data_IF_949395576660
#
_entry.id   IF_949395576660
#
_cell.length_a   1.000
_cell.length_b   1.000
_cell.length_c   1.000
_cell.angle_alpha   90.00
_cell.angle_beta   90.00
_cell.angle_gamma   90.00
#
_symmetry.space_group_name_H-M   'P 1'
#
loop_
_entity.id
_entity.type
_entity.pdbx_description
1 polymer ?
#
# COMPACT_ATOMS: atom_id res chain seq x y z
N UNK A 1 46.03 34.17 24.58
CA UNK A 1 46.69 35.13 23.40
C UNK A 1 45.95 35.06 22.64
N UNK A 2 45.18 35.79 21.65
CA UNK A 2 44.41 36.08 20.43
C UNK A 2 43.60 35.18 19.92
N UNK A 3 42.63 35.13 19.33
CA UNK A 3 41.71 36.00 18.77
C UNK A 3 41.57 35.39 17.46
N UNK A 4 40.43 34.85 16.92
CA UNK A 4 39.94 35.43 15.60
C UNK A 4 38.32 35.31 15.80
N UNK A 5 37.99 36.98 15.99
CA UNK A 5 36.31 37.23 15.38
C UNK A 5 36.14 37.90 14.30
N UNK A 6 34.95 37.47 14.07
CA UNK A 6 34.04 38.30 12.69
C UNK A 6 32.97 37.59 11.63
N UNK A 7 32.02 37.72 11.59
CA UNK A 7 31.08 38.36 11.57
C UNK A 7 30.00 38.30 10.78
N UNK A 8 28.58 37.67 11.29
CA UNK A 8 27.22 37.33 10.57
C UNK A 8 26.51 38.30 10.75
N UNK A 9 25.98 39.30 9.90
CA UNK A 9 25.23 40.51 9.40
C UNK A 9 23.53 39.47 9.40
N UNK A 10 22.76 40.52 10.31
CA UNK A 10 21.25 40.02 10.32
C UNK A 10 20.99 41.45 9.34
N UNK A 11 20.43 40.48 8.10
CA UNK A 11 19.44 41.07 7.52
C UNK A 11 17.63 40.94 7.69
N UNK A 12 17.05 41.94 7.93
CA UNK A 12 15.59 42.01 7.79
C UNK A 12 14.62 41.16 7.01
N UNK A 13 13.83 40.28 7.58
CA UNK A 13 13.02 39.67 7.16
C UNK A 13 11.49 40.32 6.52
N UNK A 14 11.52 40.32 4.97
CA UNK A 14 10.25 40.68 4.13
C UNK A 14 9.38 40.04 4.71
N UNK A 15 7.92 40.61 5.12
CA UNK A 15 6.95 39.92 4.80
C UNK A 15 6.61 40.16 3.76
N UNK A 16 6.17 39.09 2.82
CA UNK A 16 5.13 38.73 1.28
C UNK A 16 3.61 39.07 2.26
N UNK A 17 2.73 40.17 1.83
CA UNK A 17 1.62 39.94 2.18
C UNK A 17 1.29 38.93 1.07
N UNK A 18 -0.47 38.37 1.08
CA UNK A 18 -1.17 37.05 -0.14
C UNK A 18 -1.81 38.27 -0.35
N UNK A 19 -1.56 39.39 -1.54
CA UNK A 19 -3.35 39.93 -2.03
C UNK A 19 -4.40 38.95 -2.34
N UNK A 20 -5.16 38.67 -1.93
CA UNK A 20 -6.70 37.73 -2.57
C UNK A 20 -7.25 39.00 -3.61
N UNK A 21 -7.31 38.54 -4.75
CA UNK A 21 -7.87 39.14 -5.79
C UNK A 21 -9.34 38.89 -5.71
N UNK A 22 -10.32 39.22 -5.49
CA UNK A 22 -11.76 38.70 -5.33
C UNK A 22 -12.16 39.67 -6.69
N UNK A 23 -12.80 38.45 -7.54
CA UNK A 23 -13.38 38.51 -8.96
C UNK A 23 -14.93 38.99 -8.48
N UNK A 24 -15.08 40.42 -8.61
CA UNK A 24 -16.36 40.46 -8.42
C UNK A 24 -17.45 40.11 -10.28
N UNK A 25 -18.33 39.62 -9.96
CA UNK A 25 -18.86 39.13 -11.26
C UNK A 25 -20.45 40.29 -11.18
N UNK A 26 -20.26 41.20 -12.43
CA UNK A 26 -20.86 41.99 -12.70
C UNK A 26 -21.90 41.20 -13.08
N UNK A 27 -23.34 41.99 -12.74
CA UNK A 27 -24.81 41.05 -13.27
C UNK A 27 -25.05 42.45 -13.54
N UNK A 28 -24.95 42.96 -14.92
CA UNK A 28 -25.97 43.62 -15.98
C UNK A 28 -27.38 43.66 -16.33
N UNK A 29 -28.45 44.09 -15.35
CA UNK A 29 -29.59 43.69 -15.59
C UNK A 29 -30.24 44.58 -17.08
N UNK A 30 -31.04 43.26 -17.50
CA UNK A 30 -31.37 44.01 -19.01
C UNK A 30 -32.68 44.64 -18.81
N UNK A 31 -33.22 45.47 -19.77
CA UNK A 31 -34.78 45.81 -18.91
C UNK A 31 -35.43 44.74 -20.09
N UNK A 32 -36.95 44.96 -19.41
CA UNK A 32 -37.98 44.19 -19.93
C UNK A 32 -38.65 44.80 -20.21
N UNK A 33 -38.86 44.02 -21.99
CA UNK A 33 -39.72 44.70 -23.23
C UNK A 33 -40.77 43.56 -23.16
N UNK A 34 -41.71 44.33 -23.03
CA UNK A 34 -43.11 44.05 -23.64
C UNK A 34 -43.22 42.99 -24.41
N UNK A 35 -43.47 42.40 -25.29
CA UNK A 35 -43.98 41.29 -26.27
C UNK A 35 -45.29 41.14 -26.13
N UNK A 36 -46.21 41.49 -26.98
CA UNK A 36 -47.46 40.86 -26.91
C UNK A 36 -47.22 40.23 -28.51
N UNK A 37 -47.96 38.82 -28.48
CA UNK A 37 -48.29 38.38 -29.82
C UNK A 37 -49.01 37.06 -29.13
N UNK A 38 -49.78 36.60 -30.16
CA UNK A 38 -50.83 35.85 -30.29
C UNK A 38 -50.53 34.12 -30.63
N UNK A 39 -51.44 33.29 -30.16
CA UNK A 39 -52.07 32.24 -31.01
C UNK A 39 -51.49 31.05 -29.87
N UNK A 40 -53.05 30.06 -29.34
CA UNK A 40 -52.67 28.97 -28.74
C UNK A 40 -52.12 27.90 -29.59
N UNK A 41 -51.43 27.01 -29.18
CA UNK A 41 -51.05 25.95 -29.45
C UNK A 41 -50.13 24.90 -28.93
N UNK A 42 -50.47 24.11 -28.21
CA UNK A 42 -50.12 23.21 -26.84
C UNK A 42 -49.35 22.35 -27.52
N UNK A 43 -48.00 22.60 -26.90
CA UNK A 43 -47.06 21.59 -27.06
C UNK A 43 -46.80 20.50 -26.11
N UNK A 44 -47.14 19.10 -26.05
CA UNK A 44 -47.26 18.48 -25.12
C UNK A 44 -45.65 18.03 -24.49
N UNK A 45 -45.10 18.11 -23.30
CA UNK A 45 -44.10 18.24 -22.63
C UNK A 45 -43.62 16.74 -22.89
N UNK A 46 -42.08 16.90 -23.21
CA UNK A 46 -41.22 15.38 -22.88
C UNK A 46 -41.10 14.56 -21.97
N UNK A 47 -41.39 13.40 -21.95
CA UNK A 47 -41.79 12.55 -20.73
C UNK A 47 -40.43 13.04 -19.92
N UNK A 48 -40.20 13.52 -18.33
CA UNK A 48 -39.24 13.15 -17.14
C UNK A 48 -38.67 11.62 -17.32
N UNK A 49 -37.77 11.25 -17.80
CA UNK A 49 -36.92 10.22 -17.89
C UNK A 49 -35.88 10.15 -15.85
N UNK A 50 -37.27 9.86 -14.97
CA UNK A 50 -36.31 9.61 -13.83
C UNK A 50 -35.46 8.61 -13.36
N UNK A 51 -34.34 8.79 -13.95
CA UNK A 51 -33.14 8.39 -13.61
C UNK A 51 -32.87 7.70 -12.10
N UNK A 52 -33.27 6.51 -11.92
CA UNK A 52 -33.46 6.11 -10.79
C UNK A 52 -31.86 5.68 -10.13
N UNK A 53 -31.84 6.44 -9.01
CA UNK A 53 -29.99 6.30 -8.94
C UNK A 53 -30.07 5.20 -8.25
N UNK A 54 -29.77 4.19 -8.96
CA UNK A 54 -29.83 2.87 -7.78
C UNK A 54 -28.31 3.24 -6.75
N UNK A 55 -29.15 2.78 -5.42
CA UNK A 55 -28.17 3.01 -4.57
C UNK A 55 -27.14 2.04 -3.95
N UNK A 56 -26.26 2.27 -4.97
CA UNK A 56 -24.47 1.50 -4.43
C UNK A 56 -24.86 0.51 -3.01
N UNK A 57 -24.46 -0.32 -2.84
CA UNK A 57 -25.04 -1.06 -2.09
C UNK A 57 -23.82 -1.01 -1.16
N UNK A 58 -23.70 -0.42 -0.06
CA UNK A 58 -22.16 0.31 0.93
C UNK A 58 -22.15 -1.60 1.09
N UNK A 59 -20.72 -2.08 1.03
CA UNK A 59 -20.53 -3.31 1.44
C UNK A 59 -20.40 -2.70 3.57
N UNK A 60 -20.65 -3.94 3.52
CA UNK A 60 -20.97 -3.89 5.08
C UNK A 60 -19.26 -4.41 5.73
N UNK A 61 -18.41 -3.13 6.81
CA UNK A 61 -17.85 -3.73 7.47
C UNK A 61 -17.99 -4.78 8.31
N UNK A 62 -16.99 -5.82 7.97
CA UNK A 62 -16.80 -6.85 8.88
C UNK A 62 -16.60 -5.88 10.13
N UNK A 63 -17.04 -7.35 11.36
CA UNK A 63 -16.62 -6.70 12.70
C UNK A 63 -15.49 -6.70 13.35
N UNK A 64 -15.11 -5.55 14.16
CA UNK A 64 -14.09 -5.96 15.17
C UNK A 64 -13.42 -7.05 15.51
N UNK A 65 -14.32 -7.93 15.42
CA UNK A 65 -13.96 -9.03 16.58
C UNK A 65 -14.02 -10.57 15.89
N UNK A 66 -13.71 -10.38 14.39
CA UNK A 66 -13.82 -11.99 13.54
C UNK A 66 -12.10 -12.43 13.32
N UNK A 67 -11.38 -11.97 13.87
CA UNK A 67 -9.92 -12.09 13.56
C UNK A 67 -9.82 -13.33 14.73
N UNK A 68 -9.40 -14.99 14.46
CA UNK A 68 -8.94 -15.54 15.57
C UNK A 68 -7.92 -15.27 16.10
N UNK A 69 -7.61 -15.16 17.51
CA UNK A 69 -6.19 -15.14 18.02
C UNK A 69 -4.91 -15.94 17.51
N UNK A 70 -3.92 -15.61 17.73
CA UNK A 70 -2.67 -16.69 17.40
C UNK A 70 -2.48 -17.38 18.32
N UNK A 71 -1.59 -18.17 17.89
CA UNK A 71 -0.73 -19.40 18.18
C UNK A 71 0.11 -18.60 19.77
N UNK A 72 0.20 -19.55 21.34
CA UNK A 72 0.37 -18.70 22.07
C UNK A 72 1.90 -18.55 21.74
N UNK A 73 2.70 -19.10 21.27
CA UNK A 73 4.02 -18.97 20.70
C UNK A 73 4.18 -17.49 20.09
N UNK A 74 3.70 -17.37 18.89
CA UNK A 74 3.07 -16.44 18.14
C UNK A 74 2.97 -15.59 18.52
N UNK A 75 1.78 -14.80 20.00
CA UNK A 75 1.81 -14.55 20.46
C UNK A 75 3.04 -13.66 21.88
N UNK A 76 3.56 -14.16 22.05
CA UNK A 76 4.26 -14.58 22.85
C UNK A 76 5.42 -13.61 22.50
N UNK A 77 5.61 -13.85 20.93
CA UNK A 77 6.97 -13.60 20.22
C UNK A 77 6.37 -11.87 19.71
N UNK A 78 4.90 -11.11 20.20
CA UNK A 78 4.50 -10.29 19.75
C UNK A 78 3.85 -10.15 18.85
N UNK A 79 3.68 -11.14 18.06
CA UNK A 79 3.04 -11.07 16.68
C UNK A 79 1.52 -11.15 16.74
N UNK A 80 1.30 -10.67 15.66
CA UNK A 80 -0.66 -10.60 15.37
C UNK A 80 -0.56 -10.61 13.83
N UNK A 81 -2.28 -11.17 13.90
CA UNK A 81 -2.32 -11.32 12.39
C UNK A 81 -2.92 -9.87 11.63
N UNK A 82 -2.21 -9.59 10.92
CA UNK A 82 -2.53 -8.35 10.19
C UNK A 82 -3.78 -7.81 10.09
N UNK A 83 -4.97 -8.97 10.04
CA UNK A 83 -6.38 -8.63 9.54
C UNK A 83 -6.57 -8.00 10.77
N UNK A 84 -5.68 -8.20 12.18
CA UNK A 84 -6.45 -7.44 13.20
C UNK A 84 -6.09 -5.66 13.69
N UNK A 85 -4.96 -5.61 12.88
CA UNK A 85 -4.64 -4.04 12.00
C UNK A 85 -5.55 -3.30 10.94
N UNK A 86 -5.51 -4.38 9.72
CA UNK A 86 -5.68 -3.90 8.35
C UNK A 86 -6.98 -4.68 7.80
N UNK A 87 -8.07 -4.54 8.73
CA UNK A 87 -9.38 -5.38 8.83
C UNK A 87 -9.64 -5.70 6.93
N UNK A 88 -9.69 -4.35 6.14
CA UNK A 88 -9.67 -4.65 4.17
C UNK A 88 -8.28 -5.22 3.78
N UNK A 89 -7.20 -5.79 4.80
CA UNK A 89 -6.14 -6.75 4.25
C UNK A 89 -6.25 -7.86 3.42
N UNK A 90 -5.89 -7.28 2.10
CA UNK A 90 -6.09 -8.79 1.11
C UNK A 90 -4.54 -9.88 1.52
N UNK A 91 -5.03 -10.77 1.97
CA UNK A 91 -3.98 -11.95 2.27
C UNK A 91 -3.58 -12.83 0.40
N UNK A 92 -2.51 -12.82 0.47
CA UNK A 92 -2.35 -13.39 -1.29
C UNK A 92 -0.70 -14.65 -0.61
N UNK A 93 -0.65 -15.07 0.42
CA UNK A 93 0.32 -15.49 1.08
C UNK A 93 1.11 -16.59 -0.22
N UNK A 94 2.26 -15.87 -1.22
CA UNK A 94 2.85 -16.62 -2.37
C UNK A 94 3.92 -17.66 -1.41
N UNK A 95 4.20 -17.72 -0.30
CA UNK A 95 4.61 -19.10 0.23
C UNK A 95 3.66 -20.20 0.72
N UNK A 96 2.74 -19.70 1.03
CA UNK A 96 1.92 -20.70 1.30
C UNK A 96 0.97 -21.87 0.35
N UNK A 97 1.44 -21.18 -1.48
CA UNK A 97 1.45 -21.94 -2.35
C UNK A 97 2.32 -21.93 -3.43
N UNK A 98 2.14 -22.50 -4.74
CA UNK A 98 3.42 -23.16 -5.12
C UNK A 98 3.44 -21.70 -6.71
N UNK A 99 2.85 -20.47 -5.92
CA UNK A 99 3.14 -19.51 -7.30
C UNK A 99 4.34 -18.38 -6.08
N UNK A 100 5.17 -18.99 -6.39
CA UNK A 100 6.42 -18.23 -5.89
C UNK A 100 7.93 -18.64 -6.73
N UNK A 101 9.19 -18.53 -6.22
CA UNK A 101 10.21 -18.84 -7.13
C UNK A 101 10.41 -20.22 -6.72
N UNK A 102 10.40 -20.74 -4.94
CA UNK A 102 10.77 -22.23 -5.41
C UNK A 102 9.80 -23.43 -5.86
N UNK A 103 8.93 -22.99 -6.55
CA UNK A 103 7.88 -23.29 -7.12
C UNK A 103 6.97 -24.55 -6.19
N UNK A 104 7.43 -24.56 -4.71
CA UNK A 104 7.27 -25.83 -3.76
C UNK A 104 6.52 -24.56 -2.70
N UNK A 105 5.30 -25.37 -2.04
CA UNK A 105 4.83 -24.94 -1.29
C UNK A 105 5.72 -24.80 0.40
N UNK A 106 5.96 -23.62 1.03
CA UNK A 106 6.81 -23.39 2.19
C UNK A 106 6.10 -23.13 3.31
N UNK A 107 5.21 -22.62 2.97
CA UNK A 107 3.49 -22.56 4.19
C UNK A 107 2.60 -23.52 4.36
N UNK A 108 1.99 -23.69 5.78
CA UNK A 108 0.93 -24.34 5.51
C UNK A 108 -0.22 -23.89 4.55
N UNK A 109 -1.07 -24.05 4.31
CA UNK A 109 -2.41 -23.64 3.34
C UNK A 109 -3.20 -22.77 4.38
N UNK A 110 -3.31 -23.20 5.59
CA UNK A 110 -3.89 -21.93 6.59
C UNK A 110 -3.39 -21.14 6.78
N UNK A 111 -1.59 -20.88 6.82
CA UNK A 111 -0.95 -20.07 7.45
C UNK A 111 -1.74 -18.24 6.99
N UNK A 112 -1.65 -17.49 8.40
CA UNK A 112 -1.81 -15.95 8.25
C UNK A 112 -0.74 -15.49 8.45
N UNK A 113 -0.99 -13.68 7.62
CA UNK A 113 -0.11 -12.98 7.67
C UNK A 113 0.30 -12.42 9.24
N UNK A 114 1.25 -13.18 9.87
CA UNK A 114 1.90 -12.49 11.31
C UNK A 114 2.98 -11.24 11.21
N UNK A 115 2.59 -10.41 11.88
CA UNK A 115 3.43 -9.13 11.70
C UNK A 115 3.63 -8.72 13.07
N UNK A 116 4.74 -8.09 13.61
CA UNK A 116 5.06 -8.07 14.76
C UNK A 116 4.13 -6.63 14.78
N UNK A 117 3.50 -6.58 16.58
CA UNK A 117 2.91 -5.17 16.65
C UNK A 117 3.19 -4.12 16.22
N UNK A 118 4.48 -3.40 16.58
CA UNK A 118 5.06 -2.52 16.00
C UNK A 118 4.82 -1.88 14.76
N UNK A 119 4.81 -2.79 14.03
CA UNK A 119 4.27 -2.93 12.23
C UNK A 119 2.92 -1.87 12.34
N UNK A 120 1.74 -2.02 13.60
CA UNK A 120 0.17 -1.93 13.38
C UNK A 120 0.31 -0.44 13.16
N UNK A 121 1.01 0.66 13.95
CA UNK A 121 0.56 1.42 13.37
C UNK A 121 1.35 2.51 12.21
N UNK A 122 2.45 1.73 11.54
CA UNK A 122 2.40 2.05 10.31
C UNK A 122 1.41 1.10 9.19
N UNK A 123 1.13 0.14 9.37
CA UNK A 123 0.47 -0.69 8.20
C UNK A 123 -0.64 -0.05 8.22
N UNK A 124 -1.45 0.62 9.31
CA UNK A 124 -3.03 0.95 9.40
C UNK A 124 -2.89 2.37 8.88
N UNK A 125 -1.54 3.40 9.00
CA UNK A 125 -1.39 4.54 8.17
C UNK A 125 -1.39 4.81 6.64
N UNK A 126 -0.63 3.90 6.44
CA UNK A 126 -0.12 2.80 4.95
C UNK A 126 -1.35 2.48 4.05
N UNK A 127 -2.50 2.09 5.00
CA UNK A 127 -3.70 1.00 4.26
C UNK A 127 -4.46 2.33 4.51
N UNK A 128 -4.68 3.34 5.38
CA UNK A 128 -5.65 4.57 5.38
C UNK A 128 -4.92 5.70 4.23
N UNK A 129 -3.95 5.65 3.97
CA UNK A 129 -3.76 6.77 2.71
C UNK A 129 -3.87 5.77 1.70
N UNK A 130 -4.10 4.86 1.23
CA UNK A 130 -4.47 4.17 -0.41
C UNK A 130 -5.97 3.89 -0.30
N UNK A 131 -6.70 3.68 1.00
CA UNK A 131 -8.26 4.17 0.49
C UNK A 131 -9.27 4.88 -0.17
N UNK A 132 -8.37 6.07 0.00
CA UNK A 132 -9.08 7.74 -0.95
C UNK A 132 -9.20 7.30 -2.54
N UNK A 133 -8.51 6.57 -2.65
CA UNK A 133 -8.32 5.98 -4.43
C UNK A 133 -8.90 4.33 -4.59
N UNK A 134 -9.69 4.29 -3.26
CA UNK A 134 -10.40 2.95 -3.95
C UNK A 134 -9.33 1.34 -3.55
N UNK A 135 -8.23 1.86 -2.87
CA UNK A 135 -7.43 1.16 -3.32
C UNK A 135 -6.82 -0.12 -1.69
N UNK A 136 -6.52 -1.11 -1.88
CA UNK A 136 -6.49 -2.30 -0.43
C UNK A 136 -4.65 -2.40 -0.71
N UNK A 137 -4.30 -3.02 0.23
CA UNK A 137 -3.13 -3.32 0.63
C UNK A 137 -3.04 -5.28 0.00
N UNK A 138 -2.39 -5.75 -0.28
CA UNK A 138 -2.05 -6.81 -0.77
C UNK A 138 -0.73 -7.45 -0.06
N UNK A 139 -1.33 -8.52 0.59
CA UNK A 139 0.22 -9.01 1.52
C UNK A 139 0.55 -10.21 1.06
N UNK A 140 1.85 -10.51 0.48
CA UNK A 140 2.52 -11.29 -0.35
C UNK A 140 3.24 -12.28 0.85
N UNK A 141 4.22 -11.83 1.72
CA UNK A 141 4.72 -12.40 2.97
C UNK A 141 4.86 -11.34 3.67
N UNK A 142 4.79 -11.68 5.00
CA UNK A 142 5.16 -10.94 6.11
C UNK A 142 6.12 -12.01 7.35
N UNK A 143 5.56 -12.52 8.45
CA UNK A 143 6.78 -13.15 9.51
C UNK A 143 7.27 -14.66 8.61
N UNK A 144 8.19 -14.97 8.43
CA UNK A 144 9.07 -15.80 7.86
C UNK A 144 9.51 -16.98 8.57
N UNK A 145 9.09 -18.07 9.11
CA UNK A 145 9.73 -18.87 10.29
C UNK A 145 11.31 -19.30 9.48
N UNK A 146 12.43 -19.49 10.24
CA UNK A 146 13.91 -19.42 9.62
C UNK A 146 14.18 -20.57 8.71
N UNK A 147 13.35 -21.58 9.16
CA UNK A 147 13.72 -23.04 8.37
C UNK A 147 13.56 -22.52 6.90
N UNK A 148 12.47 -21.81 6.56
CA UNK A 148 11.30 -21.54 5.46
C UNK A 148 12.70 -20.64 4.69
N UNK A 149 13.17 -19.69 5.83
CA UNK A 149 14.44 -18.66 4.95
C UNK A 149 15.73 -19.48 4.77
N UNK A 150 15.93 -20.77 4.94
CA UNK A 150 17.14 -21.46 4.79
C UNK A 150 16.87 -22.30 3.70
N UNK A 151 15.41 -22.88 3.34
CA UNK A 151 14.86 -23.49 2.18
C UNK A 151 15.04 -22.40 1.28
N UNK A 152 14.89 -21.49 0.93
CA UNK A 152 14.98 -20.50 0.18
C UNK A 152 16.07 -20.25 -0.34
N UNK A 153 17.37 -20.10 0.77
CA UNK A 153 18.28 -19.95 0.35
C UNK A 153 19.22 -21.06 -0.47
N UNK A 154 18.73 -22.39 0.40
CA UNK A 154 19.08 -23.24 -0.32
C UNK A 154 18.83 -23.52 -1.95
N UNK A 155 17.42 -23.21 -2.24
CA UNK A 155 17.30 -23.13 -3.53
C UNK A 155 17.80 -22.02 -5.08
N UNK A 156 18.55 -21.05 -4.12
CA UNK A 156 19.10 -20.10 -4.37
C UNK A 156 20.01 -19.13 -3.96
N UNK A 157 21.35 -20.03 -3.67
CA UNK A 157 22.11 -19.37 -2.66
C UNK A 157 23.06 -17.96 -3.29
N UNK A 158 22.48 -17.08 -3.21
CA UNK A 158 22.94 -15.81 -4.24
C UNK A 158 22.33 -14.49 -2.82
N UNK A 159 23.01 -14.14 -1.99
CA UNK A 159 22.71 -13.31 -1.01
C UNK A 159 22.37 -11.62 -1.84
N UNK A 160 22.60 -11.21 -3.05
CA UNK A 160 22.05 -10.19 -3.78
C UNK A 160 20.28 -10.58 -3.66
N UNK A 161 19.46 -11.70 -3.90
CA UNK A 161 18.61 -12.19 -4.26
C UNK A 161 17.36 -12.49 -3.50
N UNK A 162 18.11 -13.38 -2.30
CA UNK A 162 17.41 -13.85 -1.32
C UNK A 162 18.68 -14.29 0.19
N UNK A 163 18.21 -13.51 1.63
CA UNK A 163 18.98 -12.90 2.06
C UNK A 163 19.60 -13.94 2.66
N UNK A 164 21.11 -14.38 3.02
CA UNK A 164 21.69 -15.36 3.74
C UNK A 164 20.80 -15.61 5.29
N UNK A 165 20.83 -16.98 5.60
CA UNK A 165 19.95 -17.32 7.03
C UNK A 165 21.19 -16.96 8.06
N UNK A 166 21.06 -16.44 8.72
CA UNK A 166 22.15 -16.00 10.13
C UNK A 166 21.72 -16.52 11.64
N UNK A 167 22.11 -15.95 12.59
CA UNK A 167 22.17 -16.81 13.66
C UNK A 167 20.77 -15.80 14.43
N UNK A 168 20.58 -14.81 13.82
CA UNK A 168 19.88 -14.02 14.41
C UNK A 168 18.34 -14.18 13.32
N UNK A 169 17.04 -13.60 14.02
CA UNK A 169 16.34 -12.86 13.21
C UNK A 169 16.12 -11.24 13.16
N UNK A 170 15.92 -10.93 11.65
CA UNK A 170 15.98 -9.15 11.19
C UNK A 170 14.87 -9.52 10.32
N UNK A 171 13.68 -8.78 9.79
CA UNK A 171 13.45 -8.54 8.91
C UNK A 171 11.71 -9.12 8.53
N UNK A 172 11.61 -10.08 7.78
CA UNK A 172 10.86 -11.33 8.05
C UNK A 172 10.87 -12.00 9.04
N UNK A 173 12.33 -12.67 9.14
CA UNK A 173 12.14 -12.94 9.95
C UNK A 173 11.91 -12.87 11.57
N UNK A 174 12.04 -11.85 11.99
CA UNK A 174 11.75 -10.71 13.29
C UNK A 174 9.92 -10.44 13.48
N UNK A 175 9.06 -11.11 12.37
CA UNK A 175 8.07 -10.03 11.99
C UNK A 175 7.87 -8.79 11.78
N UNK A 176 8.77 -7.77 11.11
CA UNK A 176 8.75 -6.68 11.45
C UNK A 176 9.04 -6.10 9.14
N UNK A 177 9.13 -6.58 8.81
CA UNK A 177 9.10 -6.51 7.92
C UNK A 177 7.64 -7.13 6.29
N UNK A 178 7.31 -6.75 5.43
CA UNK A 178 5.94 -7.07 4.96
C UNK A 178 6.62 -7.37 3.42
N UNK A 179 5.95 -7.72 2.48
CA UNK A 179 5.99 -7.87 1.11
C UNK A 179 4.86 -7.55 0.89
N UNK A 180 4.17 -6.72 -0.20
CA UNK A 180 3.02 -5.75 -0.35
C UNK A 180 2.92 -5.30 -1.66
N UNK A 181 1.80 -5.68 -2.49
CA UNK A 181 1.36 -4.44 -3.73
C UNK A 181 0.36 -3.79 -2.56
N UNK A 182 -1.03 -3.37 -3.82
CA UNK A 182 -2.25 -2.78 -3.95
C UNK A 182 -2.80 -3.02 -4.60
N UNK A 183 -3.98 -3.67 -4.49
CA UNK A 183 -5.19 -4.07 -5.26
C UNK A 183 -6.65 -2.60 -5.82
N UNK A 184 -7.41 -2.92 -7.09
CA UNK A 184 -8.27 -1.98 -6.52
C UNK A 184 -9.31 -2.53 -7.32
N UNK A 185 -10.59 -2.37 -7.30
CA UNK A 185 -11.53 -2.99 -8.74
C UNK A 185 -11.58 -2.41 -9.89
N UNK A 186 -11.11 -2.95 -10.82
CA UNK A 186 -10.98 -2.79 -12.27
C UNK A 186 -11.74 -3.72 -12.90
N UNK A 187 -12.12 -2.96 -14.23
CA UNK A 187 -13.19 -3.75 -15.02
C UNK A 187 -11.91 -4.46 -16.25
N UNK A 188 -11.06 -3.89 -16.31
CA UNK A 188 -10.33 -3.77 -17.51
C UNK A 188 -8.56 -4.40 -16.50
N UNK A 189 -8.67 -5.67 -15.93
CA UNK A 189 -7.75 -6.43 -15.24
C UNK A 189 -7.41 -6.88 -16.38
N UNK A 190 -6.06 -7.43 -16.60
CA UNK A 190 -5.42 -8.48 -17.25
C UNK A 190 -5.55 -9.70 -16.44
N UNK A 191 -6.12 -10.95 -16.96
CA UNK A 191 -5.89 -11.77 -16.20
C UNK A 191 -4.76 -12.23 -14.97
N UNK A 192 -3.51 -12.17 -15.61
CA UNK A 192 -2.51 -12.55 -14.82
C UNK A 192 -2.45 -11.55 -13.24
N UNK A 193 -2.96 -10.55 -13.36
CA UNK A 193 -3.15 -9.35 -12.40
C UNK A 193 -4.56 -9.19 -11.43
N UNK A 194 -5.12 -10.52 -11.87
CA UNK A 194 -6.46 -10.58 -11.07
C UNK A 194 -6.37 -11.45 -10.20
N UNK A 195 -6.70 -10.95 -8.94
CA UNK A 195 -6.96 -12.07 -7.13
C UNK A 195 -8.15 -11.78 -6.91
N UNK A 196 -8.85 -12.88 -6.91
CA UNK A 196 -10.03 -13.11 -6.13
C UNK A 196 -11.21 -11.91 -7.22
N UNK A 197 -11.35 -11.52 -7.91
CA UNK A 197 -11.81 -10.53 -8.80
C UNK A 197 -11.62 -8.90 -8.82
N UNK A 198 -10.75 -8.49 -7.97
CA UNK A 198 -9.99 -7.42 -7.67
C UNK A 198 -8.82 -7.77 -8.75
N UNK A 199 -8.04 -6.38 -9.10
CA UNK A 199 -7.03 -6.23 -10.05
C UNK A 199 -5.69 -5.78 -8.92
N UNK A 200 -4.55 -6.39 -9.07
CA UNK A 200 -3.05 -5.99 -8.89
C UNK A 200 -2.84 -4.99 -9.50
N UNK A 201 -2.11 -4.44 -8.56
CA UNK A 201 -1.35 -2.83 -9.31
C UNK A 201 -0.22 -3.43 -10.52
N UNK A 202 -0.09 -2.46 -11.63
CA UNK A 202 0.86 -2.76 -12.17
C UNK A 202 2.34 -2.44 -11.87
N UNK A 203 3.41 -3.15 -11.46
CA UNK A 203 4.55 -2.81 -10.77
C UNK A 203 5.84 -3.17 -11.66
N UNK A 204 5.24 -3.67 -12.77
CA UNK A 204 6.22 -3.77 -14.01
C UNK A 204 7.20 -5.44 -14.15
N UNK A 205 6.89 -5.95 -13.08
CA UNK A 205 7.81 -7.42 -12.55
C UNK A 205 6.75 -8.02 -11.86
N UNK A 206 6.60 -9.11 -11.23
CA UNK A 206 5.86 -9.99 -10.71
C UNK A 206 6.85 -10.18 -9.37
N UNK A 207 6.07 -10.39 -8.06
CA UNK A 207 6.66 -10.58 -6.79
C UNK A 207 8.24 -12.03 -7.41
N UNK A 208 9.14 -11.64 -6.08
CA UNK A 208 10.70 -12.42 -6.63
C UNK A 208 11.21 -12.12 -7.61
N UNK A 209 10.77 -11.29 -8.50
CA UNK A 209 12.07 -11.18 -9.80
C UNK A 209 13.23 -10.85 -9.72
N UNK A 210 14.09 -11.75 -9.74
CA UNK A 210 15.52 -11.61 -9.58
C UNK A 210 16.36 -10.91 -10.89
N UNK A 211 15.65 -9.78 -11.54
CA UNK A 211 16.19 -9.02 -12.00
C UNK A 211 16.31 -7.70 -11.69
N UNK A 212 17.50 -6.59 -12.44
CA UNK A 212 17.57 -5.28 -12.16
C UNK A 212 16.32 -4.70 -11.92
N UNK A 213 14.92 -5.00 -12.78
CA UNK A 213 13.81 -4.53 -13.20
C UNK A 213 13.16 -4.69 -11.94
N UNK A 214 13.44 -5.65 -10.62
CA UNK A 214 12.88 -5.53 -9.39
C UNK A 214 13.08 -4.60 -8.75
N UNK A 215 13.88 -3.89 -8.71
CA UNK A 215 14.50 -2.72 -7.67
C UNK A 215 13.62 -1.49 -7.68
N UNK A 216 13.52 -0.92 -6.43
CA UNK A 216 12.49 -0.15 -6.08
C UNK A 216 12.55 0.82 -6.48
N UNK A 217 13.27 1.53 -7.22
CA UNK A 217 13.35 2.62 -8.22
C UNK A 217 13.92 2.61 -9.75
N UNK A 218 13.43 0.97 -9.64
CA UNK A 218 14.22 0.84 -11.39
C UNK A 218 13.15 1.39 -12.49
N UNK A 219 14.20 2.62 -13.38
CA UNK A 219 12.93 2.86 -14.45
C UNK A 219 13.31 2.38 -15.88
N UNK A 220 14.68 1.67 -16.04
CA UNK A 220 15.13 0.71 -17.11
C UNK A 220 13.99 -0.38 -17.24
N UNK A 221 13.38 -0.68 -18.57
CA UNK A 221 12.60 -1.87 -18.44
C UNK A 221 11.33 -1.70 -17.53
N UNK A 222 10.79 -1.00 -17.45
CA UNK A 222 9.78 -0.56 -16.25
C UNK A 222 8.68 0.46 -17.04
N UNK A 223 7.61 0.03 -17.11
CA UNK A 223 6.59 1.17 -17.94
C UNK A 223 6.27 2.29 -16.90
N UNK A 224 5.94 3.58 -17.53
CA UNK A 224 5.39 4.69 -16.17
C UNK A 224 4.46 4.39 -15.56
N UNK A 225 3.84 3.77 -15.86
CA UNK A 225 2.95 3.33 -15.27
C UNK A 225 2.94 2.11 -14.34
N UNK A 226 3.89 1.54 -14.22
CA UNK A 226 4.65 0.56 -13.27
C UNK A 226 5.30 1.51 -12.46
N UNK A 227 6.23 2.08 -13.04
CA UNK A 227 7.02 3.42 -12.14
C UNK A 227 5.80 3.85 -10.65
N UNK A 228 4.89 4.49 -11.48
CA UNK A 228 3.75 5.29 -10.81
C UNK A 228 3.15 4.81 -9.50
N UNK A 229 2.76 3.02 -10.10
CA UNK A 229 2.52 2.48 -9.10
C UNK A 229 3.25 1.98 -7.83
N UNK A 230 5.01 1.44 -8.40
CA UNK A 230 5.76 1.29 -7.16
C UNK A 230 5.83 2.75 -6.73
N UNK A 231 6.07 4.31 -6.72
CA UNK A 231 6.00 5.16 -5.87
C UNK A 231 4.46 5.59 -5.14
N UNK A 232 3.24 5.04 -5.73
CA UNK A 232 2.27 5.16 -4.72
C UNK A 232 2.12 4.11 -3.82
N UNK A 233 2.96 2.79 -3.94
CA UNK A 233 2.91 2.27 -2.64
C UNK A 233 3.79 2.84 -1.88
N UNK A 234 5.38 2.96 -2.33
CA UNK A 234 6.39 3.93 -1.24
C UNK A 234 6.16 4.43 -0.75
N UNK A 235 5.32 5.89 -1.19
CA UNK A 235 4.10 6.77 -0.60
C UNK A 235 3.14 6.56 0.51
N UNK A 236 2.84 5.85 0.07
CA UNK A 236 1.76 4.93 1.15
C UNK A 236 2.41 4.61 2.48
N UNK A 237 3.34 3.73 2.73
CA UNK A 237 4.19 2.90 3.46
C UNK A 237 4.71 3.72 3.76
N UNK A 238 5.68 4.71 3.46
CA UNK A 238 6.59 5.88 4.07
C UNK A 238 5.34 6.82 4.97
N UNK A 239 4.53 6.72 4.56
CA UNK A 239 3.51 7.71 5.30
C UNK A 239 3.34 7.01 6.63
N UNK A 240 3.41 5.58 6.73
CA UNK A 240 3.36 5.08 7.95
C UNK A 240 4.48 4.61 8.59
N UNK A 241 5.77 5.34 7.62
CA UNK A 241 7.06 5.29 8.65
C UNK A 241 7.53 3.99 8.34
N UNK A 242 7.25 3.01 7.32
CA UNK A 242 7.67 2.12 6.74
C UNK A 242 8.59 2.58 5.41
N UNK A 243 9.79 1.80 5.47
CA UNK A 243 11.04 2.31 4.62
C UNK A 243 11.23 0.94 3.97
N UNK A 244 11.21 1.26 2.17
CA UNK A 244 11.48 -0.11 1.30
C UNK A 244 12.95 0.01 1.40
N UNK A 245 12.73 -1.45 0.79
CA UNK A 245 14.75 -2.07 0.82
C UNK A 245 14.67 -1.64 -0.79
N UNK A 246 16.32 -1.15 -1.23
CA UNK A 246 16.15 -0.61 -2.38
C UNK A 246 16.42 -1.85 -3.37
N UNK A 247 16.41 -3.51 -2.87
CA UNK A 247 16.25 -4.07 -4.11
C UNK A 247 15.21 -4.69 -4.36
N UNK A 248 14.35 -4.12 -3.62
CA UNK A 248 12.94 -4.92 -4.35
C UNK A 248 11.95 -3.69 -3.78
N UNK A 249 10.65 -3.44 -4.60
CA UNK A 249 9.91 -2.58 -4.71
C UNK A 249 8.32 -2.78 -3.90
N UNK A 250 8.43 -4.24 -3.30
CA UNK A 250 7.77 -4.79 -3.06
C UNK A 250 7.71 -4.67 -1.13
N UNK A 251 9.21 -4.76 -0.81
CA UNK A 251 9.40 -5.03 0.41
C UNK A 251 9.62 -3.48 1.39
N UNK A 252 9.19 -3.86 2.11
CA UNK A 252 9.18 -2.24 3.49
C UNK A 252 9.35 -3.36 4.65
N UNK A 253 10.43 -2.46 5.68
CA UNK A 253 10.58 -2.85 6.92
C UNK A 253 10.33 -1.79 7.48
N UNK A 254 9.67 -1.83 9.06
CA UNK A 254 9.53 -1.49 9.85
C UNK A 254 10.55 -0.87 11.11
N UNK A 255 9.69 -0.27 12.05
CA UNK A 255 10.70 -0.27 13.09
C UNK A 255 11.40 -1.60 13.53
N UNK A 256 13.37 -1.26 13.82
CA UNK A 256 13.95 -2.13 14.05
C UNK A 256 14.36 -3.33 13.49
N UNK A 257 13.96 -3.14 12.67
CA UNK A 257 13.63 -4.39 11.02
C UNK A 257 15.00 -5.31 10.84
N UNK A 258 15.85 -4.18 10.83
CA UNK A 258 17.83 -4.45 10.76
C UNK A 258 18.27 -5.12 12.58
N UNK A 259 17.44 -4.92 13.17
CA UNK A 259 17.74 -5.14 14.74
C UNK A 259 17.74 -6.68 15.14
N UNK A 260 19.09 -7.13 15.56
CA UNK A 260 19.35 -8.61 15.77
C UNK A 260 18.83 -8.76 16.96
N UNK A 261 17.79 -10.62 16.43
CA UNK A 261 17.23 -10.94 17.70
C UNK A 261 17.15 -12.47 17.75
N UNK A 262 16.76 -13.18 18.82
CA UNK A 262 16.68 -14.25 18.36
C UNK A 262 15.65 -14.94 17.74
N UNK A 263 15.61 -16.47 16.85
CA UNK A 263 15.12 -16.88 15.98
C UNK A 263 14.01 -17.23 16.82
N UNK A 264 12.68 -16.32 16.59
CA UNK A 264 11.36 -16.62 16.77
C UNK A 264 10.68 -18.42 17.05
N UNK A 265 11.10 -18.93 16.04
CA UNK A 265 10.55 -20.33 15.94
C UNK A 265 9.15 -20.25 16.22
N UNK A 266 8.17 -19.44 15.90
CA UNK A 266 6.61 -19.33 15.89
C UNK A 266 6.00 -20.09 14.88
N UNK A 267 5.09 -20.95 14.74
CA UNK A 267 4.23 -20.87 13.70
C UNK A 267 2.90 -19.85 13.38
N UNK A 268 2.89 -20.39 12.13
CA UNK A 268 2.15 -19.34 11.20
C UNK A 268 0.61 -19.29 10.96
N UNK A 269 0.10 -20.31 11.88
CA UNK A 269 -1.17 -20.67 11.96
C UNK A 269 -1.82 -20.29 12.85
#
# INVERSE_FOLDING_TARGET
MSSIADALHRGPLRRVGAAAALVACGITAVPSGVWTSPGGSSIPSPPVVTSAVRAVATTASVPAGSVPPVSAAAAAAGLVDVRSVVPDAIIDLRYATTNNFTRTQLYPADARCLVHESMAPGLTAAAAALRPQGQALVFWDCYRPHDVQVKMFQVVPNPAWVARPGQYARSHEAGRSVDVTYANVSPQCPPQRQISGICLADMGTDFDDFSARAKAFATEGVSEAAQAGRKRLRDAMNYGGLSVYSGEWWHFDGPGAGVDRPILNAPVE
#
